data_IF_351737061925
#
_entry.id   IF_351737061925
#
_cell.length_a   1.000
_cell.length_b   1.000
_cell.length_c   1.000
_cell.angle_alpha   90.00
_cell.angle_beta   90.00
_cell.angle_gamma   90.00
#
_symmetry.space_group_name_H-M   'P 1'
#
loop_
_entity.id
_entity.type
_entity.pdbx_description
1 polymer ?
#
# COMPACT_ATOMS: atom_id res chain seq x y z
N UNK A 1 -17.01 -17.78 -25.73
CA UNK A 1 -15.83 -17.38 -24.74
C UNK A 1 -15.65 -18.30 -23.54
N UNK A 2 -14.73 -18.68 -22.94
CA UNK A 2 -14.57 -19.15 -21.47
C UNK A 2 -13.57 -18.31 -21.00
N UNK A 3 -14.14 -18.34 -19.68
CA UNK A 3 -12.58 -17.14 -18.94
C UNK A 3 -12.53 -17.49 -17.57
N UNK A 4 -11.42 -18.31 -17.21
CA UNK A 4 -10.80 -18.11 -15.87
C UNK A 4 -9.80 -17.31 -15.00
N UNK A 5 -10.21 -16.81 -14.08
CA UNK A 5 -9.49 -15.90 -13.04
C UNK A 5 -8.82 -15.69 -12.36
N UNK A 6 -7.88 -15.69 -11.59
CA UNK A 6 -6.44 -16.53 -11.01
C UNK A 6 -6.05 -14.92 -10.48
N UNK A 7 -5.43 -15.20 -9.10
CA UNK A 7 -4.86 -14.17 -8.01
C UNK A 7 -4.30 -14.61 -6.78
N UNK A 8 -3.66 -13.70 -6.34
CA UNK A 8 -3.70 -14.58 -4.67
C UNK A 8 -4.83 -14.55 -3.72
N UNK A 9 -4.48 -15.24 -2.71
CA UNK A 9 -6.06 -15.35 -1.68
C UNK A 9 -6.17 -14.21 -0.80
N UNK A 10 -4.85 -13.55 -1.04
CA UNK A 10 -4.83 -12.69 0.51
C UNK A 10 -3.80 -11.80 0.24
N UNK A 11 -3.70 -10.01 0.66
CA UNK A 11 -2.90 -9.44 0.50
C UNK A 11 -2.60 -8.40 1.45
N UNK A 12 -1.37 -8.03 2.30
CA UNK A 12 -1.09 -6.83 3.01
C UNK A 12 -1.55 -5.65 2.67
N UNK A 13 -1.95 -4.89 3.14
CA UNK A 13 -1.88 -3.36 2.54
C UNK A 13 -0.94 -2.34 2.12
N UNK A 14 -1.13 -2.18 0.50
CA UNK A 14 0.29 -1.99 0.02
C UNK A 14 1.04 -3.01 -0.43
N UNK A 15 1.05 -4.15 -0.28
CA UNK A 15 1.22 -5.03 -1.13
C UNK A 15 0.50 -5.21 -2.61
N UNK A 16 1.34 -5.22 -3.58
CA UNK A 16 0.94 -5.37 -4.97
C UNK A 16 0.90 -7.19 -5.34
N UNK A 17 -0.39 -7.51 -5.57
CA UNK A 17 -1.14 -8.60 -6.27
C UNK A 17 -0.86 -8.94 -7.43
N UNK A 18 -0.68 -9.70 -8.14
CA UNK A 18 -0.96 -9.91 -9.87
C UNK A 18 -1.89 -10.66 -10.04
N UNK A 19 -2.88 -10.02 -11.02
CA UNK A 19 -4.54 -10.87 -11.41
C UNK A 19 -4.20 -11.57 -12.55
N UNK A 20 -4.64 -12.58 -12.83
CA UNK A 20 -4.79 -13.21 -14.20
C UNK A 20 -6.20 -13.86 -15.11
N UNK A 21 -6.40 -13.74 -16.25
CA UNK A 21 -7.45 -13.92 -16.75
C UNK A 21 -6.97 -14.93 -18.04
N UNK A 22 -7.06 -16.04 -18.16
CA UNK A 22 -7.51 -17.17 -19.39
C UNK A 22 -8.42 -16.91 -20.01
N UNK A 23 -9.02 -16.76 -21.32
CA UNK A 23 -9.74 -16.73 -22.29
C UNK A 23 -9.48 -17.26 -23.73
N UNK A 24 -10.57 -17.30 -24.34
CA UNK A 24 -10.23 -18.11 -26.10
C UNK A 24 -11.35 -17.64 -25.97
N UNK A 25 -11.28 -17.39 -27.50
CA UNK A 25 -12.12 -16.61 -28.79
C UNK A 25 -11.95 -18.24 -29.79
N UNK A 26 -13.40 -19.07 -30.00
CA UNK A 26 -13.64 -19.93 -30.58
C UNK A 26 -13.44 -19.32 -32.25
N UNK A 27 -13.64 -18.54 -32.77
CA UNK A 27 -13.47 -17.61 -34.01
C UNK A 27 -11.74 -16.66 -34.36
N UNK A 28 -11.20 -16.93 -33.42
CA UNK A 28 -9.66 -16.09 -33.54
C UNK A 28 -9.85 -14.70 -33.22
N UNK A 29 -10.77 -14.21 -33.12
CA UNK A 29 -10.75 -12.97 -32.56
C UNK A 29 -9.77 -11.92 -31.37
N UNK A 30 -9.12 -11.08 -32.07
CA UNK A 30 -8.74 -10.39 -30.71
C UNK A 30 -9.23 -10.04 -29.18
N UNK A 31 -9.12 -10.74 -28.53
CA UNK A 31 -9.71 -10.29 -27.30
C UNK A 31 -8.57 -8.83 -26.24
N UNK A 32 -9.53 -8.43 -25.69
CA UNK A 32 -9.43 -6.56 -25.40
C UNK A 32 -9.92 -7.23 -23.74
N UNK A 33 -9.05 -6.32 -23.02
CA UNK A 33 -9.49 -6.54 -21.56
C UNK A 33 -9.91 -5.10 -21.31
N UNK A 34 -10.16 -5.15 -19.99
CA UNK A 34 -10.33 -3.99 -18.81
C UNK A 34 -10.85 -4.59 -17.21
N UNK A 35 -9.70 -3.96 -16.29
CA UNK A 35 -9.63 -4.72 -15.09
C UNK A 35 -10.55 -3.30 -14.36
N UNK A 36 -11.25 -3.07 -13.67
CA UNK A 36 -11.66 -2.42 -12.49
C UNK A 36 -11.90 -2.66 -11.00
N UNK A 37 -11.99 -2.10 -10.09
CA UNK A 37 -12.33 -2.44 -8.93
C UNK A 37 -13.72 -1.80 -8.62
N UNK A 38 -14.56 -2.76 -8.38
CA UNK A 38 -16.08 -2.54 -7.77
C UNK A 38 -16.53 -2.40 -6.54
N UNK A 39 -15.97 -3.05 -5.33
CA UNK A 39 -16.40 -2.00 -4.01
C UNK A 39 -14.49 -2.50 -2.99
N UNK A 40 -14.50 -1.75 -2.10
CA UNK A 40 -15.67 -0.73 -1.51
C UNK A 40 -15.17 0.12 -2.69
N UNK A 41 -15.87 1.54 -2.53
CA UNK A 41 -15.83 2.75 -2.69
C UNK A 41 -14.14 3.43 -2.95
N UNK A 42 -13.83 3.22 -1.60
CA UNK A 42 -12.36 3.37 -1.13
C UNK A 42 -11.48 2.66 -2.78
N UNK A 43 -10.57 3.34 -3.51
CA UNK A 43 -10.38 2.65 -4.60
C UNK A 43 -8.37 2.17 -4.02
N UNK A 44 -8.31 1.01 -4.18
CA UNK A 44 -6.80 1.10 -4.39
C UNK A 44 -6.62 1.06 -6.11
N UNK A 45 -5.14 1.37 -6.58
CA UNK A 45 -4.34 1.22 -6.69
C UNK A 45 -4.12 0.25 -8.14
N UNK A 46 -4.00 0.30 -9.02
CA UNK A 46 -3.29 -0.37 -10.53
C UNK A 46 -2.02 -0.14 -11.05
N UNK A 47 -1.24 -1.08 -10.83
CA UNK A 47 0.87 -0.64 -11.08
C UNK A 47 0.15 -1.10 -12.78
N UNK A 48 0.70 0.26 -13.49
CA UNK A 48 0.77 -0.33 -15.19
C UNK A 48 -0.19 -0.13 -15.95
N UNK A 49 -0.67 -1.39 -16.87
CA UNK A 49 -1.50 -0.87 -17.85
C UNK A 49 -2.83 -2.13 -17.56
N UNK A 50 -4.42 -2.24 -17.57
CA UNK A 50 -5.39 -2.25 -17.31
C UNK A 50 -6.22 -2.93 -17.82
N UNK A 51 -5.35 -3.47 -19.57
CA UNK A 51 -6.21 -4.04 -20.76
C UNK A 51 -5.40 -5.09 -21.75
N UNK A 52 -4.52 -5.68 -20.32
CA UNK A 52 -4.00 -7.04 -20.66
C UNK A 52 -4.45 -8.24 -20.02
N UNK A 53 -4.24 -9.21 -20.37
CA UNK A 53 -4.93 -10.79 -19.79
C UNK A 53 -4.18 -11.19 -18.15
N UNK A 54 -3.70 -9.70 -18.17
CA UNK A 54 -2.99 -9.66 -16.27
C UNK A 54 -2.89 -8.29 -16.15
N UNK A 55 -3.00 -7.97 -14.75
CA UNK A 55 -2.95 -6.72 -14.27
C UNK A 55 -2.45 -6.41 -12.32
N UNK A 56 -2.27 -5.69 -12.30
CA UNK A 56 -1.12 -5.36 -10.51
C UNK A 56 -2.06 -4.46 -9.96
N UNK A 57 -2.50 -4.72 -8.88
CA UNK A 57 -2.98 -3.76 -8.17
C UNK A 57 -2.59 -4.15 -6.46
N UNK A 58 -2.65 -2.77 -5.87
CA UNK A 58 -2.62 -2.40 -4.07
C UNK A 58 -3.48 -2.18 -3.91
N UNK A 59 -3.98 -2.45 -2.38
CA UNK A 59 -4.83 -1.74 -1.74
C UNK A 59 -4.90 -0.39 -1.70
N UNK A 60 -6.04 0.74 -1.35
CA UNK A 60 -5.42 2.03 -0.29
C UNK A 60 -5.40 1.79 0.73
N UNK A 61 -4.65 2.41 1.47
CA UNK A 61 -4.95 2.52 3.27
C UNK A 61 -5.97 2.08 3.93
N UNK A 62 -5.82 0.98 4.50
CA UNK A 62 -6.45 0.81 5.21
C UNK A 62 -6.65 0.66 6.98
N UNK A 63 -7.58 1.03 8.09
CA UNK A 63 -7.70 0.61 9.13
C UNK A 63 -7.93 -0.70 9.96
N UNK A 64 -8.71 -0.89 8.97
CA UNK A 64 -8.84 -3.07 9.32
C UNK A 64 -9.06 -3.69 8.31
N UNK A 65 -9.20 -5.02 8.54
CA UNK A 65 -9.46 -5.72 7.31
C UNK A 65 -10.57 -5.66 6.85
N UNK A 66 -10.00 -5.60 5.33
CA UNK A 66 -11.06 -5.39 4.22
C UNK A 66 -11.18 -5.71 2.83
N UNK A 67 -12.12 -6.22 2.60
CA UNK A 67 -11.73 -7.31 1.73
C UNK A 67 -12.60 -6.41 0.28
N UNK A 68 -11.92 -6.24 -1.01
CA UNK A 68 -11.96 -5.87 -2.19
C UNK A 68 -12.46 -6.28 -3.26
N UNK A 69 -13.22 -6.16 -4.22
CA UNK A 69 -14.01 -7.05 -5.43
C UNK A 69 -13.46 -6.41 -6.64
N UNK A 70 -12.56 -6.89 -6.94
CA UNK A 70 -12.00 -6.46 -8.62
C UNK A 70 -12.92 -7.66 -9.83
N UNK A 71 -12.75 -6.78 -10.81
CA UNK A 71 -13.56 -7.40 -12.09
C UNK A 71 -12.49 -7.01 -13.18
N UNK A 72 -12.42 -8.21 -14.19
CA UNK A 72 -12.40 -8.09 -15.41
C UNK A 72 -13.48 -8.27 -16.87
N UNK A 73 -13.44 -7.15 -17.40
CA UNK A 73 -14.56 -7.37 -18.44
C UNK A 73 -13.42 -7.98 -19.39
N UNK A 74 -13.45 -9.09 -20.35
CA UNK A 74 -12.96 -9.36 -21.58
C UNK A 74 -14.14 -9.31 -22.90
N UNK A 75 -13.90 -8.82 -23.89
CA UNK A 75 -14.52 -9.10 -25.02
C UNK A 75 -13.51 -8.96 -26.64
N UNK A 76 -14.65 -9.94 -27.44
CA UNK A 76 -14.19 -10.09 -28.85
C UNK A 76 -14.66 -8.51 -29.91
N UNK A 77 -14.81 -7.73 -29.25
CA UNK A 77 -15.85 -6.83 -29.53
C UNK A 77 -17.25 -6.92 -30.79
N UNK A 78 -17.42 -8.36 -30.79
CA UNK A 78 -18.52 -8.89 -31.96
C UNK A 78 -19.85 -9.14 -30.80
N UNK A 79 -19.69 -9.67 -29.40
CA UNK A 79 -20.50 -10.41 -28.71
C UNK A 79 -20.15 -9.44 -27.04
N UNK A 80 -21.45 -9.51 -26.42
CA UNK A 80 -21.66 -9.29 -24.46
C UNK A 80 -20.02 -9.57 -24.56
N UNK A 81 -19.45 -8.45 -23.64
CA UNK A 81 -18.27 -9.21 -23.05
C UNK A 81 -18.52 -10.21 -21.96
N UNK A 82 -17.86 -10.86 -21.66
CA UNK A 82 -17.57 -11.70 -20.49
C UNK A 82 -17.08 -11.27 -19.55
N UNK A 83 -17.43 -11.28 -17.91
CA UNK A 83 -17.30 -10.66 -16.55
C UNK A 83 -16.62 -11.74 -15.93
N UNK A 84 -15.31 -11.42 -15.34
CA UNK A 84 -15.47 -12.24 -13.93
C UNK A 84 -14.88 -11.31 -12.93
N UNK A 85 -15.23 -11.26 -11.88
CA UNK A 85 -14.87 -11.33 -10.62
C UNK A 85 -14.02 -11.81 -9.36
N UNK A 86 -13.10 -11.29 -8.63
CA UNK A 86 -12.69 -11.66 -7.82
C UNK A 86 -12.66 -11.35 -6.22
N UNK A 87 -12.74 -11.80 -4.91
CA UNK A 87 -13.22 -11.27 -3.89
C UNK A 87 -11.46 -11.20 -2.86
N UNK A 88 -10.40 -10.28 -2.87
CA UNK A 88 -9.25 -10.25 -2.24
C UNK A 88 -9.43 -9.86 -0.40
N UNK A 89 -9.15 -10.34 0.52
CA UNK A 89 -9.11 -10.08 1.44
C UNK A 89 -8.21 -9.18 1.99
N UNK A 90 -7.63 -8.09 2.77
CA UNK A 90 -6.78 -7.36 2.64
C UNK A 90 -6.85 -6.87 4.30
N UNK A 91 -5.26 -7.62 4.78
CA UNK A 91 -4.97 -7.00 6.09
C UNK A 91 -4.13 -6.42 6.13
N UNK A 92 -4.35 -5.75 7.55
CA UNK A 92 -3.31 -4.42 8.20
C UNK A 92 -2.22 -4.99 8.34
N UNK A 93 -1.40 -4.20 8.57
CA UNK A 93 0.33 -4.22 8.59
C UNK A 93 0.51 -4.41 9.99
N UNK A 94 1.46 -5.63 10.22
CA UNK A 94 2.29 -5.40 11.45
C UNK A 94 3.19 -5.28 12.49
N UNK A 95 4.03 -4.46 13.07
CA UNK A 95 4.86 -3.61 13.04
C UNK A 95 6.46 -4.71 13.33
N UNK A 96 6.73 -5.60 13.72
CA UNK A 96 7.82 -6.13 13.54
C UNK A 96 7.96 -6.85 11.97
N UNK A 97 6.64 -7.64 11.64
CA UNK A 97 7.15 -8.06 10.42
C UNK A 97 7.50 -7.11 8.65
N UNK A 98 6.46 -6.29 8.97
CA UNK A 98 5.71 -5.31 7.74
C UNK A 98 6.12 -3.92 8.12
N UNK A 99 6.23 -3.20 8.97
CA UNK A 99 7.09 -1.91 9.16
C UNK A 99 8.49 -1.68 9.37
N UNK A 100 8.88 -2.66 10.35
CA UNK A 100 10.44 -2.55 10.87
C UNK A 100 11.09 -2.65 9.55
N UNK A 101 10.93 -3.48 8.77
CA UNK A 101 12.01 -3.71 7.41
C UNK A 101 11.92 -2.38 6.30
N UNK A 102 10.75 -1.80 6.56
CA UNK A 102 10.67 -0.32 5.81
C UNK A 102 11.73 0.64 5.76
N UNK A 103 12.06 0.83 7.20
CA UNK A 103 12.93 1.53 7.97
C UNK A 103 14.65 1.57 7.60
N UNK A 104 14.53 -0.40 7.32
CA UNK A 104 15.48 -0.64 6.63
C UNK A 104 15.93 -0.67 4.75
N UNK A 105 15.14 -0.99 4.30
CA UNK A 105 15.21 -0.78 3.04
C UNK A 105 15.28 0.42 2.56
N UNK A 106 14.30 1.66 3.30
CA UNK A 106 14.41 3.12 3.02
C UNK A 106 15.69 3.61 2.81
N UNK A 107 16.46 3.07 4.35
CA UNK A 107 17.90 3.35 4.39
C UNK A 107 17.96 4.23 5.81
N UNK A 108 16.32 4.43 6.20
CA UNK A 108 16.50 5.31 7.42
C UNK A 108 17.59 4.61 8.78
N UNK A 109 17.48 3.55 8.98
CA UNK A 109 18.22 2.86 9.83
C UNK A 109 19.96 3.34 10.00
N UNK A 110 20.53 3.65 8.94
CA UNK A 110 21.97 4.23 8.26
C UNK A 110 21.86 5.55 8.94
N UNK A 111 20.89 6.60 9.11
CA UNK A 111 20.90 7.81 9.90
C UNK A 111 20.04 7.77 11.07
N UNK A 112 19.56 7.22 11.54
CA UNK A 112 19.26 6.45 13.11
C UNK A 112 19.20 5.40 13.46
N UNK A 113 20.50 5.32 13.68
CA UNK A 113 21.29 3.76 14.21
C UNK A 113 20.77 4.00 15.50
N UNK A 114 21.06 5.13 16.25
CA UNK A 114 20.97 5.23 17.66
C UNK A 114 20.81 6.75 17.83
N UNK A 115 20.97 7.66 16.84
CA UNK A 115 21.49 9.18 16.91
C UNK A 115 20.38 9.97 17.64
N UNK A 116 20.97 10.74 18.35
CA UNK A 116 19.96 12.46 18.28
C UNK A 116 18.10 11.94 18.76
N UNK A 117 18.18 10.84 19.48
CA UNK A 117 16.75 10.73 20.18
C UNK A 117 15.57 9.78 18.92
N UNK A 118 16.09 9.42 18.25
CA UNK A 118 15.53 8.42 17.41
C UNK A 118 16.46 7.32 16.90
N UNK A 119 15.64 6.21 17.21
CA UNK A 119 16.32 4.17 17.12
C UNK A 119 15.55 3.98 16.20
N UNK A 120 16.31 3.59 15.01
CA UNK A 120 15.07 2.41 13.94
C UNK A 120 15.29 1.52 13.48
N UNK A 121 16.60 0.94 14.55
CA UNK A 121 17.37 -0.31 14.05
C UNK A 121 16.85 -1.29 14.79
N UNK A 122 16.52 -0.85 16.19
CA UNK A 122 15.87 -2.26 17.27
C UNK A 122 15.39 -0.96 17.98
N UNK A 123 14.23 -1.81 18.36
CA UNK A 123 13.36 -1.26 19.41
C UNK A 123 12.95 -0.02 18.75
N UNK A 124 12.31 0.22 17.63
CA UNK A 124 11.94 1.49 17.38
C UNK A 124 10.91 1.95 16.94
N UNK A 125 9.71 0.62 17.33
CA UNK A 125 8.51 1.04 18.22
C UNK A 125 8.23 1.89 19.04
N UNK A 126 9.27 2.08 20.12
CA UNK A 126 9.27 2.76 21.26
C UNK A 126 9.69 4.51 20.60
N UNK A 127 10.50 4.20 20.35
CA UNK A 127 10.71 5.19 19.60
C UNK A 127 10.23 6.27 19.00
N UNK A 128 8.90 5.65 18.12
CA UNK A 128 8.02 6.16 17.32
C UNK A 128 6.75 6.37 17.94
N UNK A 129 5.98 5.33 18.29
CA UNK A 129 4.64 5.20 18.94
C UNK A 129 4.31 6.33 20.08
N UNK A 130 3.56 7.10 20.41
CA UNK A 130 3.66 8.13 21.43
C UNK A 130 4.86 9.03 21.76
N UNK A 131 5.54 8.77 21.44
CA UNK A 131 6.95 10.00 21.37
C UNK A 131 6.44 11.03 20.99
N UNK A 132 7.06 12.07 21.30
CA UNK A 132 6.71 13.58 21.00
C UNK A 132 7.69 13.88 19.23
N UNK A 133 6.99 14.21 18.80
CA UNK A 133 8.38 15.24 17.34
C UNK A 133 9.16 15.98 17.76
N UNK A 134 10.28 15.89 18.07
CA UNK A 134 11.25 16.83 18.77
C UNK A 134 11.82 18.03 17.25
N UNK A 135 10.82 18.59 16.47
CA UNK A 135 10.75 19.02 15.61
C UNK A 135 9.90 20.84 15.55
N UNK A 136 10.58 21.73 15.48
CA UNK A 136 9.75 22.91 16.12
C UNK A 136 8.87 22.88 15.63
N UNK A 137 8.75 22.86 14.23
CA UNK A 137 7.32 23.38 13.54
C UNK A 137 6.10 22.18 13.81
N UNK A 138 6.27 21.29 14.14
CA UNK A 138 6.03 19.70 14.80
C UNK A 138 5.61 19.74 15.78
N UNK A 139 6.39 20.49 16.92
CA UNK A 139 6.30 19.71 18.18
C UNK A 139 5.26 19.57 19.27
N UNK A 140 4.22 19.64 18.92
CA UNK A 140 2.73 19.44 19.45
C UNK A 140 2.39 18.30 19.43
N UNK A 141 3.02 17.62 18.16
CA UNK A 141 2.69 16.67 17.43
C UNK A 141 3.51 14.99 17.90
N UNK A 142 2.64 13.86 17.96
CA UNK A 142 3.58 12.82 18.12
C UNK A 142 4.59 12.22 16.99
N UNK A 143 5.73 11.54 17.06
CA UNK A 143 6.29 11.16 15.60
C UNK A 143 5.43 9.72 15.39
N UNK A 144 4.68 9.22 15.68
CA UNK A 144 3.43 8.29 15.22
C UNK A 144 2.29 7.96 16.61
N UNK A 145 0.72 8.78 16.38
CA UNK A 145 -0.52 8.72 16.77
C UNK A 145 -1.24 7.80 16.23
N UNK A 146 -1.61 6.98 17.27
CA UNK A 146 -2.28 5.72 17.02
C UNK A 146 -3.63 6.29 16.05
N UNK A 147 -4.12 5.39 15.15
CA UNK A 147 -5.49 5.42 14.68
C UNK A 147 -5.15 6.97 13.49
N UNK A 148 -4.43 7.97 13.59
CA UNK A 148 -4.22 9.48 13.38
C UNK A 148 -3.06 9.26 12.25
N UNK A 149 -2.99 8.73 11.41
CA UNK A 149 -2.06 9.07 10.30
C UNK A 149 -1.64 10.84 9.73
N UNK A 150 -2.68 11.60 9.60
CA UNK A 150 -2.44 13.15 9.54
C UNK A 150 -2.04 13.67 10.17
N UNK A 151 -2.26 13.21 11.99
CA UNK A 151 -1.60 13.87 12.79
C UNK A 151 -0.24 13.17 13.28
N UNK A 152 0.52 12.44 12.95
CA UNK A 152 1.18 11.48 12.46
C UNK A 152 3.29 12.30 12.02
N UNK A 153 3.49 12.78 12.36
CA UNK A 153 4.88 13.52 12.27
C UNK A 153 5.82 12.29 11.00
N UNK A 154 5.54 11.58 11.51
CA UNK A 154 6.18 9.92 10.34
C UNK A 154 5.73 10.20 9.54
N UNK A 155 4.46 10.15 8.96
CA UNK A 155 3.50 9.75 8.33
C UNK A 155 4.04 11.01 7.14
N UNK A 156 3.63 12.39 7.61
CA UNK A 156 4.02 13.85 7.17
C UNK A 156 5.32 13.93 6.59
N UNK A 157 6.30 13.48 6.94
CA UNK A 157 7.80 13.13 7.01
C UNK A 157 7.86 12.63 5.51
N UNK A 158 6.76 11.03 5.46
CA UNK A 158 7.15 10.21 4.05
C UNK A 158 6.76 10.88 3.08
N UNK A 159 5.34 11.73 3.45
CA UNK A 159 5.15 12.57 2.03
C UNK A 159 5.53 13.61 1.61
N UNK A 160 6.29 14.01 2.18
CA UNK A 160 6.96 15.49 2.22
C UNK A 160 5.88 16.72 2.17
N UNK A 161 5.02 16.75 3.44
CA UNK A 161 4.57 17.52 3.84
C UNK A 161 4.96 18.13 4.91
N UNK A 162 5.01 19.41 5.40
CA UNK A 162 5.65 20.00 6.65
C UNK A 162 5.48 19.79 7.92
N UNK A 163 6.75 19.13 8.26
CA UNK A 163 6.88 19.28 9.42
C UNK A 163 8.54 19.03 9.38
N UNK A 164 9.42 20.37 8.60
CA UNK A 164 10.86 20.04 8.78
C UNK A 164 10.69 19.03 7.84
N UNK A 165 12.15 18.61 7.51
CA UNK A 165 12.89 17.95 5.69
C UNK A 165 11.94 16.84 5.95
N UNK A 166 11.80 16.90 4.42
CA UNK A 166 11.60 15.21 4.59
C UNK A 166 12.36 13.92 3.98
N UNK A 167 11.73 12.88 4.70
CA UNK A 167 12.40 11.69 4.87
C UNK A 167 12.16 10.55 3.63
N UNK A 168 12.72 9.55 3.32
CA UNK A 168 14.42 9.54 3.98
C UNK A 168 15.43 11.01 3.69
N UNK A 169 16.11 11.37 4.50
CA UNK A 169 16.39 12.75 4.29
C UNK A 169 17.98 12.63 2.97
N UNK A 170 18.27 11.34 2.65
CA UNK A 170 19.37 10.77 1.52
C UNK A 170 18.85 10.94 0.26
N UNK A 171 17.38 10.46 0.07
CA UNK A 171 16.20 10.04 -0.96
C UNK A 171 15.15 10.83 -0.75
N UNK A 172 14.69 11.79 -0.79
CA UNK A 172 13.57 12.38 -0.56
C UNK A 172 12.42 12.17 -1.50
N UNK A 173 12.71 11.63 -2.28
CA UNK A 173 11.59 11.04 -3.24
C UNK A 173 11.27 9.15 -3.26
N UNK A 174 11.97 8.47 -1.97
CA UNK A 174 11.48 7.51 -2.19
C UNK A 174 10.45 6.82 -1.72
N UNK A 175 9.40 7.49 -0.88
CA UNK A 175 8.08 6.39 -0.97
C UNK A 175 7.45 7.38 -2.14
N UNK A 176 7.65 8.31 -2.91
CA UNK A 176 7.09 8.61 -4.19
C UNK A 176 7.49 7.50 -4.98
N UNK A 177 8.35 6.93 -5.58
CA UNK A 177 8.44 5.83 -5.91
C UNK A 177 8.22 4.88 -5.83
N UNK A 178 8.34 4.49 -4.27
CA UNK A 178 7.45 3.10 -3.36
C UNK A 178 5.70 3.64 -2.73
N UNK A 179 4.91 4.01 -3.47
CA UNK A 179 3.28 4.17 -2.82
C UNK A 179 3.13 3.63 -2.14
N UNK A 180 3.24 2.57 -2.42
CA UNK A 180 2.56 0.95 -1.74
C UNK A 180 3.53 0.69 -0.50
N UNK A 181 4.83 1.35 -0.41
CA UNK A 181 4.93 0.89 0.92
C UNK A 181 4.94 2.45 1.61
N UNK A 182 4.39 3.67 1.78
CA UNK A 182 3.62 4.54 2.22
C UNK A 182 2.44 4.08 2.38
N UNK A 183 1.53 3.55 1.86
CA UNK A 183 -0.08 2.60 1.96
C UNK A 183 0.29 1.96 3.41
N UNK A 184 1.19 1.05 3.16
CA UNK A 184 2.03 0.14 4.26
C UNK A 184 1.85 0.84 5.13
N UNK A 185 2.82 1.73 5.57
CA UNK A 185 2.90 2.48 7.00
C UNK A 185 1.82 3.38 7.15
N UNK A 186 0.99 3.75 6.52
CA UNK A 186 -0.58 4.93 6.77
C UNK A 186 -1.35 3.81 7.17
N UNK A 187 -1.26 2.24 6.60
CA UNK A 187 -2.38 1.10 7.04
C UNK A 187 -1.67 1.17 8.57
N UNK A 188 -0.89 0.77 8.42
CA UNK A 188 -0.55 0.12 10.22
C UNK A 188 -0.81 1.25 11.39
N UNK A 189 -0.70 2.37 10.76
CA UNK A 189 -0.43 3.90 11.99
C UNK A 189 -2.48 3.97 11.75
N UNK A 190 -3.37 3.64 10.80
CA UNK A 190 -4.94 3.66 10.87
C UNK A 190 -5.74 2.72 11.47
N UNK A 191 -4.54 1.38 11.82
CA UNK A 191 -4.82 -0.10 12.30
C UNK A 191 -4.94 0.14 14.36
N UNK A 192 -4.01 1.45 14.10
CA UNK A 192 -3.76 1.64 15.98
C UNK A 192 -2.39 1.71 16.43
N UNK A 193 -1.43 1.74 15.16
CA UNK A 193 0.32 1.28 15.40
C UNK A 193 0.29 0.47 16.77
N UNK A 194 -0.15 -0.57 16.57
CA UNK A 194 0.05 -1.65 17.42
C UNK A 194 1.25 -2.44 17.32
N UNK A 195 2.37 -2.71 18.70
CA UNK A 195 3.36 -3.24 18.71
C UNK A 195 3.26 -4.76 18.53
N UNK A 196 3.90 -5.47 17.53
CA UNK A 196 3.52 -7.60 17.44
C UNK A 196 4.61 -8.19 18.36
#
# INVERSE_FOLDING_TARGET
MAATLDGPDSLLAGATGTFSITASDPDGDTLTYAWTQQAPSAKGTWVGSRTGSSAQWYSPAIGTRTSFTLKVSVTDGRSAPVVRSVTIPVTVPRYGTDIQPVWRDAGCTRCHPRSGGLNLSASSYTSLVGARANVAECNTLSRVSASKPGDSVLVRKLEGTACGSRMPRNNPTYFDQHPDLLVRVRSWVLAGALDD
#
